data_IF_041646692782
#
_entry.id   IF_041646692782
#
_cell.length_a   1.000
_cell.length_b   1.000
_cell.length_c   1.000
_cell.angle_alpha   90.00
_cell.angle_beta   90.00
_cell.angle_gamma   90.00
#
_symmetry.space_group_name_H-M   'P 1'
#
loop_
_entity.id
_entity.type
_entity.pdbx_description
1 polymer ?
#
# COMPACT_ATOMS: atom_id res chain seq x y z
N UNK A 1 5.84 9.80 -16.09
CA UNK A 1 5.58 9.45 -15.02
C UNK A 1 6.70 9.28 -14.25
N UNK A 2 7.23 9.24 -13.12
CA UNK A 2 8.56 9.02 -12.49
C UNK A 2 8.71 8.02 -11.24
N UNK A 3 9.10 6.77 -11.73
CA UNK A 3 9.53 5.65 -10.55
C UNK A 3 10.73 5.47 -9.85
N UNK A 4 10.16 5.04 -8.82
CA UNK A 4 11.60 4.76 -7.90
C UNK A 4 11.47 3.62 -6.94
N UNK A 5 12.53 3.03 -7.33
CA UNK A 5 12.77 1.78 -6.65
C UNK A 5 13.25 1.35 -4.96
N UNK A 6 12.56 0.49 -3.92
CA UNK A 6 13.27 0.74 -2.69
C UNK A 6 13.14 -0.78 -2.47
N UNK A 7 14.14 -1.40 -1.40
CA UNK A 7 14.92 -2.66 -1.21
C UNK A 7 14.92 -2.33 0.13
N UNK A 8 14.08 -3.42 0.87
CA UNK A 8 14.28 -4.14 2.24
C UNK A 8 14.63 -4.96 2.98
N UNK A 9 15.45 -5.42 4.09
CA UNK A 9 15.54 -6.47 4.04
C UNK A 9 16.90 -7.36 3.29
N UNK A 10 16.80 -8.36 3.66
CA UNK A 10 18.04 -9.30 3.25
C UNK A 10 17.91 -11.00 2.48
N UNK A 11 18.11 -11.13 1.59
CA UNK A 11 18.15 -12.55 0.86
C UNK A 11 16.49 -13.20 0.89
N UNK A 12 16.50 -14.18 2.03
CA UNK A 12 14.54 -14.52 2.05
C UNK A 12 13.56 -14.04 2.57
N UNK A 13 13.89 -12.77 2.99
CA UNK A 13 13.00 -11.98 3.42
C UNK A 13 13.25 -10.12 2.61
N UNK A 14 13.48 -10.31 1.69
CA UNK A 14 13.44 -8.74 0.95
C UNK A 14 11.94 -8.16 0.34
N UNK A 15 12.17 -6.87 1.00
CA UNK A 15 10.73 -6.40 0.25
C UNK A 15 11.15 -5.63 -0.65
N UNK A 16 10.54 -5.20 -1.71
CA UNK A 16 10.59 -4.24 -2.57
C UNK A 16 9.48 -3.27 -2.75
N UNK A 17 9.84 -2.29 -2.66
CA UNK A 17 8.63 -1.31 -3.46
C UNK A 17 9.11 -0.61 -4.51
N UNK A 18 8.06 -0.39 -5.28
CA UNK A 18 7.93 0.50 -6.68
C UNK A 18 7.26 2.16 -6.26
N UNK A 19 7.27 3.11 -6.05
CA UNK A 19 6.78 3.90 -6.77
C UNK A 19 6.59 4.44 -7.74
N UNK A 20 5.67 5.17 -7.67
CA UNK A 20 4.97 5.66 -9.70
C UNK A 20 4.29 6.98 -9.16
N UNK A 21 5.10 8.12 -9.49
CA UNK A 21 4.34 9.45 -9.71
C UNK A 21 3.14 9.39 -10.44
N UNK A 22 2.17 9.88 -10.34
CA UNK A 22 1.10 9.95 -11.61
C UNK A 22 0.45 11.38 -11.19
N UNK A 23 1.16 12.69 -12.09
CA UNK A 23 0.89 14.00 -11.64
C UNK A 23 1.16 14.25 -9.66
N UNK A 24 -0.03 14.20 -9.60
CA UNK A 24 0.26 15.12 -7.94
C UNK A 24 -0.20 13.78 -6.77
N UNK A 25 -0.63 12.15 -7.44
CA UNK A 25 -0.90 11.42 -6.94
C UNK A 25 0.29 10.38 -6.75
N UNK A 26 -0.19 9.05 -6.44
CA UNK A 26 1.02 8.15 -6.26
C UNK A 26 0.55 6.83 -6.31
N UNK A 27 1.20 6.00 -7.04
CA UNK A 27 0.72 4.53 -6.88
C UNK A 27 1.94 3.68 -6.53
N UNK A 28 2.18 2.81 -5.45
CA UNK A 28 3.31 2.02 -5.09
C UNK A 28 2.80 0.42 -4.76
N UNK A 29 3.35 -0.52 -5.10
CA UNK A 29 3.32 -1.47 -5.74
C UNK A 29 4.77 -2.05 -4.67
N UNK A 30 4.39 -3.07 -3.78
CA UNK A 30 4.88 -3.83 -2.81
C UNK A 30 5.24 -5.40 -2.66
N UNK A 31 6.35 -5.77 -2.94
CA UNK A 31 6.59 -7.24 -3.53
C UNK A 31 7.40 -7.65 -2.04
N UNK A 32 7.01 -9.05 -2.26
CA UNK A 32 8.07 -9.77 -1.30
C UNK A 32 7.75 -11.18 -1.35
N UNK A 33 8.67 -11.89 -0.60
CA UNK A 33 7.67 -13.46 -0.54
C UNK A 33 8.43 -14.13 -1.99
N UNK A 34 8.28 -15.54 -1.53
CA UNK A 34 8.64 -16.35 -2.82
C UNK A 34 7.98 -16.67 -3.54
N UNK A 35 6.64 -15.86 -3.90
CA UNK A 35 5.81 -15.94 -5.11
C UNK A 35 5.25 -14.50 -5.27
N UNK A 36 4.99 -13.88 -6.25
CA UNK A 36 4.64 -12.55 -6.68
C UNK A 36 3.46 -12.77 -7.40
N UNK A 37 2.15 -12.37 -6.60
CA UNK A 37 1.17 -11.98 -7.21
C UNK A 37 0.00 -10.53 -6.46
N UNK A 38 -1.01 -10.31 -7.36
CA UNK A 38 -1.65 -9.04 -6.79
C UNK A 38 -2.44 -10.01 -5.81
N UNK A 39 -2.21 -9.41 -4.33
CA UNK A 39 -3.00 -10.30 -3.40
C UNK A 39 -4.15 -9.34 -2.92
N UNK A 40 -4.00 -7.58 -2.86
CA UNK A 40 -4.70 -6.80 -2.41
C UNK A 40 -4.59 -5.46 -3.22
N UNK A 41 -5.61 -4.61 -3.54
CA UNK A 41 -5.48 -3.02 -4.00
C UNK A 41 -5.86 -2.02 -2.89
N UNK A 42 -5.74 -1.31 -2.12
CA UNK A 42 -5.95 -0.32 -1.38
C UNK A 42 -5.96 1.13 -2.65
N UNK A 43 -7.17 1.85 -2.58
CA UNK A 43 -6.86 3.23 -3.15
C UNK A 43 -7.49 4.45 -1.91
N UNK A 44 -6.62 4.88 -1.74
CA UNK A 44 -6.37 5.80 -0.12
C UNK A 44 -7.01 7.28 -0.87
N UNK A 45 -7.76 7.93 -0.07
CA UNK A 45 -7.80 9.24 -0.33
C UNK A 45 -8.25 10.23 0.64
N UNK A 46 -7.88 11.63 0.38
CA UNK A 46 -7.14 12.52 1.60
C UNK A 46 -8.76 13.28 1.38
N UNK A 47 -8.63 13.46 2.72
CA UNK A 47 -10.60 14.09 3.58
C UNK A 47 -10.27 14.76 4.61
N UNK A 48 -11.24 15.81 4.62
CA UNK A 48 -11.02 16.42 6.03
C UNK A 48 -11.43 15.95 7.36
N UNK A 49 -10.63 15.85 8.50
CA UNK A 49 -10.96 15.50 9.59
C UNK A 49 -12.13 15.39 10.12
N UNK A 50 -12.97 14.37 10.71
CA UNK A 50 -14.23 14.27 11.16
C UNK A 50 -14.30 15.38 12.80
N UNK A 51 -12.80 15.37 13.32
CA UNK A 51 -12.96 16.01 14.26
C UNK A 51 -12.45 17.50 13.81
N UNK A 52 -11.89 17.53 13.37
CA UNK A 52 -11.13 18.99 13.03
C UNK A 52 -10.95 18.94 11.46
N UNK A 53 -11.71 20.11 10.90
CA UNK A 53 -11.41 19.90 9.26
C UNK A 53 -10.38 20.50 8.78
N UNK A 54 -9.85 21.32 9.75
CA UNK A 54 -7.97 21.63 9.64
C UNK A 54 -6.73 20.51 9.11
N UNK A 55 -7.13 19.41 9.55
CA UNK A 55 -6.35 18.44 9.42
C UNK A 55 -6.61 17.12 8.32
N UNK A 56 -5.67 17.36 7.76
CA UNK A 56 -5.87 15.80 6.85
C UNK A 56 -5.93 14.54 7.00
N UNK A 57 -7.04 13.78 7.00
CA UNK A 57 -7.39 12.55 7.10
C UNK A 57 -7.59 11.87 5.77
N UNK A 58 -7.71 10.35 6.30
CA UNK A 58 -7.75 9.61 4.95
C UNK A 58 -9.02 8.61 5.29
N UNK A 59 -9.31 7.96 4.02
CA UNK A 59 -10.01 6.81 3.84
C UNK A 59 -9.52 6.08 2.52
N UNK A 60 -9.59 4.74 2.57
CA UNK A 60 -9.16 3.74 1.67
C UNK A 60 -10.64 3.17 1.05
N UNK A 61 -10.49 2.46 0.34
CA UNK A 61 -11.41 1.18 -0.41
C UNK A 61 -10.37 0.42 -0.64
N UNK A 62 -10.68 -1.21 -0.65
CA UNK A 62 -9.58 -2.33 -0.75
C UNK A 62 -10.29 -3.22 -1.47
N UNK A 63 -9.80 -4.38 -2.36
CA UNK A 63 -9.88 -5.14 -3.08
C UNK A 63 -9.30 -5.94 -2.66
N UNK A 64 -9.65 -7.20 -2.09
CA UNK A 64 -8.87 -8.43 -1.61
C UNK A 64 -9.16 -9.19 -2.24
N UNK A 65 -7.93 -9.87 -3.38
CA UNK A 65 -7.77 -11.51 -3.76
C UNK A 65 -8.10 -12.35 -3.27
N UNK A 66 -6.87 -12.48 -3.02
CA UNK A 66 -6.20 -13.40 -2.40
C UNK A 66 -6.81 -14.34 -0.59
N UNK A 67 -6.46 -13.34 0.33
CA UNK A 67 -6.01 -13.71 1.53
C UNK A 67 -6.63 -12.38 2.65
N UNK A 68 -6.28 -12.66 3.86
CA UNK A 68 -6.81 -11.68 4.66
C UNK A 68 -5.93 -10.67 5.49
N UNK A 69 -4.84 -11.38 4.93
CA UNK A 69 -3.07 -10.44 5.45
C UNK A 69 -2.62 -9.19 4.92
N UNK A 70 -3.09 -9.82 3.24
CA UNK A 70 -2.63 -8.86 2.16
C UNK A 70 -3.72 -7.37 2.23
N UNK A 71 -4.75 -7.42 2.49
CA UNK A 71 -5.56 -6.41 2.65
C UNK A 71 -5.44 -5.26 3.53
N UNK A 72 -4.67 -5.80 4.69
CA UNK A 72 -4.70 -5.12 5.70
C UNK A 72 -3.15 -4.18 5.57
N UNK A 73 -2.30 -4.52 4.92
CA UNK A 73 -1.48 -3.88 4.65
C UNK A 73 -1.42 -3.48 3.92
N UNK A 74 -2.20 -3.35 2.50
CA UNK A 74 -2.49 -2.40 1.72
C UNK A 74 -2.45 -1.16 2.41
N UNK A 75 -4.50 -1.81 2.76
CA UNK A 75 -4.90 -0.67 3.35
C UNK A 75 -4.44 0.37 4.19
N UNK A 76 -3.50 -0.12 5.39
CA UNK A 76 -2.89 0.74 5.96
C UNK A 76 -2.26 1.48 5.79
N UNK A 77 -0.52 0.87 4.68
CA UNK A 77 -0.31 1.60 3.55
C UNK A 77 -0.41 3.17 3.20
N UNK A 78 -1.89 2.80 2.56
CA UNK A 78 -2.50 3.41 1.78
C UNK A 78 -3.12 4.91 2.43
N UNK A 79 -3.80 4.48 3.60
CA UNK A 79 -4.52 5.39 4.73
C UNK A 79 -2.87 6.26 5.44
N UNK A 80 -2.15 5.61 5.51
CA UNK A 80 -0.62 6.32 6.14
C UNK A 80 0.08 7.54 5.31
N UNK A 81 0.52 7.00 4.37
CA UNK A 81 0.75 7.65 2.82
C UNK A 81 0.00 8.81 2.89
N UNK A 82 -1.66 8.41 1.87
CA UNK A 82 -2.43 9.87 2.36
C UNK A 82 -2.60 10.96 3.13
N UNK A 83 -2.01 10.38 4.61
CA UNK A 83 -1.77 11.36 5.63
C UNK A 83 -0.81 12.33 5.41
N UNK A 84 0.70 11.29 5.17
CA UNK A 84 1.48 12.28 4.99
C UNK A 84 1.42 13.17 3.82
N UNK A 85 1.38 12.52 2.55
CA UNK A 85 0.86 13.61 1.51
C UNK A 85 0.04 13.93 0.62
N UNK A 86 -0.96 14.01 1.29
CA UNK A 86 -2.22 15.00 1.01
C UNK A 86 -2.99 14.35 -0.27
N UNK A 87 -2.02 13.50 -0.79
CA UNK A 87 -2.88 13.15 -2.11
C UNK A 87 -3.41 11.75 -2.26
N UNK A 88 -4.01 11.35 -2.96
CA UNK A 88 -4.69 9.76 -3.61
C UNK A 88 -3.61 9.41 -3.54
N UNK A 89 -3.41 8.17 -3.10
CA UNK A 89 -2.56 6.97 -3.17
C UNK A 89 -2.97 5.56 -3.30
N UNK A 90 -2.89 4.44 -4.24
CA UNK A 90 -3.18 3.31 -4.65
C UNK A 90 -1.87 2.54 -4.46
N UNK A 91 -2.35 1.19 -3.34
CA UNK A 91 -1.46 0.59 -3.43
C UNK A 91 -1.55 -0.75 -3.56
N UNK A 92 -0.65 -1.45 -4.38
CA UNK A 92 -0.79 -3.15 -4.88
C UNK A 92 0.16 -3.75 -4.03
N UNK A 93 -0.48 -4.71 -3.10
CA UNK A 93 0.38 -5.41 -2.56
C UNK A 93 0.69 -6.85 -3.25
N UNK A 94 1.54 -7.15 -3.42
CA UNK A 94 2.04 -8.52 -4.08
C UNK A 94 2.67 -9.85 -3.33
N UNK A 95 2.63 -9.16 -1.88
CA UNK A 95 2.91 -10.10 -0.72
C UNK A 95 2.02 -11.54 -1.09
N UNK A 96 2.67 -12.49 -0.28
CA UNK A 96 1.97 -13.50 -0.05
C UNK A 96 2.51 -14.03 1.41
N UNK A 97 1.75 -14.07 2.07
CA UNK A 97 1.73 -14.44 3.75
C UNK A 97 0.81 -15.51 3.50
N UNK A 98 1.84 -16.67 3.85
CA UNK A 98 1.57 -18.58 3.82
C UNK A 98 0.79 -18.25 5.32
N UNK A 99 -0.27 -18.92 5.33
CA UNK A 99 -1.10 -19.18 6.38
C UNK A 99 0.08 -20.24 8.02
N UNK A 100 0.48 -20.23 8.54
CA UNK A 100 1.30 -21.12 9.49
C UNK A 100 0.48 -22.42 9.53
N UNK A 101 1.40 -23.65 8.66
CA UNK A 101 -0.04 -24.82 8.59
C UNK A 101 0.62 -25.95 9.91
N UNK A 102 -0.19 -26.32 10.54
CA UNK A 102 -0.74 -27.03 11.64
C UNK A 102 -0.64 -28.54 11.64
#
# INVERSE_FOLDING_TARGET
MQAKSFSLGAQEYLLEAVAVRCGDDLTVVIGGGEKQHIGAVAVGVPRPSLKDKNIVSSSASVLCLTGHKEDLLARKAALELVRMLGHTVTVLSLIHISEPTR
#
